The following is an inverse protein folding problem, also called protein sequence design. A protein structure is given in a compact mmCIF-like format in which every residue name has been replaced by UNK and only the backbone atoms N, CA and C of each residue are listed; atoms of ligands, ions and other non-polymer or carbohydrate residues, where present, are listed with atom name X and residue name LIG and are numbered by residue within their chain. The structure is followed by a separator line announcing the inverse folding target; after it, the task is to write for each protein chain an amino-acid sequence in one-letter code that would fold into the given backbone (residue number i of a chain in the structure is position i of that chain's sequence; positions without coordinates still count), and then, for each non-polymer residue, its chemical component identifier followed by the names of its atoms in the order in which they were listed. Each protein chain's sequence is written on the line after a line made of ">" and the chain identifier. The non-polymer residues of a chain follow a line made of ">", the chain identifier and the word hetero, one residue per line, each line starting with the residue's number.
data_IF_308789417583
#
_entry.id   IF_308789417583
#
_cell.length_a   1.000
_cell.length_b   1.000
_cell.length_c   1.000
_cell.angle_alpha   90.00
_cell.angle_beta   90.00
_cell.angle_gamma   90.00
#
_symmetry.space_group_name_H-M   'P 1'
#
loop_
_entity.id
_entity.type
_entity.pdbx_description
1 polymer ?
#
# COMPACT_ATOMS: atom_id res chain seq x y z
N UNK A 1 -9.92 62.09 45.30
CA UNK A 1 -11.22 61.60 46.19
C UNK A 1 -11.62 60.34 46.20
N UNK A 2 -12.05 59.80 47.05
CA UNK A 2 -11.66 58.08 47.34
C UNK A 2 -13.17 58.08 47.14
N UNK A 3 -13.71 56.27 46.74
CA UNK A 3 -13.86 55.42 47.61
C UNK A 3 -13.71 54.04 46.66
N UNK A 4 -13.41 52.95 47.03
CA UNK A 4 -13.26 51.83 47.73
C UNK A 4 -14.86 51.06 47.74
N UNK A 5 -14.41 49.13 47.86
CA UNK A 5 -15.39 48.47 48.61
C UNK A 5 -16.58 47.96 47.03
N UNK A 6 -16.60 46.64 46.66
CA UNK A 6 -15.99 45.23 47.54
C UNK A 6 -16.41 43.92 46.61
N UNK A 7 -15.47 43.40 46.29
CA UNK A 7 -15.91 42.31 46.03
C UNK A 7 -17.06 41.31 46.63
N UNK A 8 -17.75 40.42 46.07
CA UNK A 8 -18.50 38.83 46.46
C UNK A 8 -18.99 38.25 45.63
N UNK A 9 -18.45 37.03 45.31
CA UNK A 9 -18.62 35.81 44.58
C UNK A 9 -19.81 35.72 44.10
N UNK A 10 -19.86 35.20 42.59
CA UNK A 10 -20.49 33.83 41.88
C UNK A 10 -19.86 33.03 40.95
N UNK A 11 -19.69 31.62 40.81
CA UNK A 11 -19.04 31.12 40.16
C UNK A 11 -19.53 30.14 38.54
N UNK A 12 -18.99 29.68 38.17
CA UNK A 12 -19.75 28.84 36.84
C UNK A 12 -20.25 29.69 35.82
N UNK A 13 -19.81 29.85 34.35
CA UNK A 13 -20.07 29.06 32.94
C UNK A 13 -19.23 29.64 32.10
N UNK A 14 -18.28 29.40 32.11
CA UNK A 14 -17.57 29.91 30.60
C UNK A 14 -17.82 29.15 29.51
N UNK A 15 -18.79 28.95 28.57
CA UNK A 15 -18.94 28.61 27.23
C UNK A 15 -17.60 29.30 26.59
N UNK A 16 -16.37 28.51 26.56
CA UNK A 16 -15.62 28.81 25.86
C UNK A 16 -16.14 28.49 24.54
N UNK A 17 -16.73 29.18 23.61
CA UNK A 17 -16.77 28.87 22.27
C UNK A 17 -15.60 29.31 21.51
N UNK A 18 -14.80 28.05 21.34
CA UNK A 18 -13.21 28.32 20.45
C UNK A 18 -13.53 28.53 19.63
N UNK A 19 -13.71 29.55 18.66
CA UNK A 19 -13.80 29.52 17.27
C UNK A 19 -12.64 29.22 16.55
N UNK A 20 -12.80 28.05 16.15
CA UNK A 20 -11.61 26.93 15.51
C UNK A 20 -11.26 28.43 14.26
N UNK A 21 -10.58 29.13 14.18
CA UNK A 21 -9.92 30.11 13.14
C UNK A 21 -8.52 28.89 12.72
N UNK A 22 -8.49 27.51 12.62
CA UNK A 22 -7.17 27.99 12.14
C UNK A 22 -6.95 28.05 10.73
N UNK A 23 -6.59 29.33 10.73
CA UNK A 23 -5.82 29.35 9.71
C UNK A 23 -3.99 28.79 9.74
N UNK A 24 -4.22 28.24 9.62
CA UNK A 24 -2.93 26.80 8.69
C UNK A 24 -2.45 27.50 7.65
N UNK A 25 -1.58 28.26 7.34
CA UNK A 25 -0.96 28.14 6.33
C UNK A 25 -0.59 26.80 5.52
N UNK A 26 -0.98 26.95 4.11
CA UNK A 26 -0.99 25.70 3.48
C UNK A 26 0.52 24.68 3.22
N UNK A 27 0.61 24.02 4.34
CA UNK A 27 1.84 23.45 4.32
C UNK A 27 2.53 23.11 2.84
N UNK A 28 3.54 23.85 2.83
CA UNK A 28 4.04 23.39 1.40
C UNK A 28 5.00 21.98 1.44
N UNK A 29 5.14 21.31 0.45
CA UNK A 29 6.13 19.91 0.24
C UNK A 29 7.18 19.96 1.48
N UNK A 30 7.33 19.29 2.24
CA UNK A 30 7.91 19.04 3.23
C UNK A 30 8.48 17.37 2.82
N UNK A 31 9.83 17.08 2.56
CA UNK A 31 10.00 15.93 2.28
C UNK A 31 10.76 15.45 3.80
N UNK A 32 10.47 16.01 4.88
CA UNK A 32 11.03 14.79 6.31
C UNK A 32 9.28 14.58 6.51
N UNK A 33 8.25 15.17 6.27
CA UNK A 33 6.94 14.88 6.85
C UNK A 33 6.53 13.49 6.94
N UNK A 34 6.34 13.14 7.73
CA UNK A 34 6.01 11.47 8.37
C UNK A 34 7.28 10.91 8.43
N UNK A 35 8.79 11.09 8.87
CA UNK A 35 9.34 10.46 8.94
C UNK A 35 10.19 10.52 10.33
N UNK A 36 10.73 9.55 10.83
CA UNK A 36 10.72 9.31 11.95
C UNK A 36 12.29 10.29 12.24
N UNK A 37 12.32 10.37 13.62
CA UNK A 37 13.30 11.17 14.34
C UNK A 37 14.88 9.85 14.46
N UNK A 38 14.47 8.61 14.65
CA UNK A 38 15.12 7.72 14.89
C UNK A 38 14.95 6.27 14.03
N UNK A 39 16.16 5.44 14.32
CA UNK A 39 15.77 4.30 13.52
C UNK A 39 15.41 3.30 14.68
N UNK A 40 14.17 3.31 15.16
CA UNK A 40 13.89 2.31 16.45
C UNK A 40 12.43 1.63 16.45
N UNK A 41 12.14 0.56 17.11
CA UNK A 41 10.52 0.57 17.64
C UNK A 41 9.78 1.30 17.65
N UNK A 42 8.38 1.15 17.01
CA UNK A 42 7.13 2.03 17.42
C UNK A 42 6.67 1.08 17.86
N UNK A 43 5.55 1.70 18.42
CA UNK A 43 4.01 1.42 19.12
C UNK A 43 3.09 1.04 18.16
N UNK A 44 2.96 -0.39 17.55
CA UNK A 44 2.23 -0.24 16.54
C UNK A 44 1.19 -1.59 17.32
N UNK A 45 1.60 -2.65 17.50
CA UNK A 45 1.02 -4.10 17.82
C UNK A 45 1.00 -3.87 19.21
N UNK A 46 1.55 -3.25 20.02
CA UNK A 46 1.25 -3.16 21.22
C UNK A 46 1.55 -1.96 21.70
N UNK A 47 1.47 -1.04 23.05
CA UNK A 47 2.03 0.24 23.46
C UNK A 47 3.43 0.12 24.14
N UNK A 48 3.74 -1.11 24.27
CA UNK A 48 5.06 -1.27 24.38
C UNK A 48 6.15 -1.22 23.15
N UNK A 49 7.07 -0.64 22.84
CA UNK A 49 7.79 -0.76 21.73
C UNK A 49 8.84 -1.46 21.77
N UNK A 50 9.06 -2.26 23.11
CA UNK A 50 9.88 -3.05 22.91
C UNK A 50 9.47 -5.12 22.74
N UNK A 51 7.66 -4.86 22.53
CA UNK A 51 7.32 -5.49 22.67
C UNK A 51 7.43 -6.61 21.19
N UNK A 52 7.84 -7.93 21.05
CA UNK A 52 8.27 -8.50 19.64
C UNK A 52 7.43 -8.52 18.62
N UNK A 53 5.96 -8.43 19.01
CA UNK A 53 5.52 -8.26 17.62
C UNK A 53 5.85 -6.76 16.81
N UNK A 54 6.55 -5.59 17.67
CA UNK A 54 6.76 -4.48 17.40
C UNK A 54 8.08 -4.22 16.74
N UNK A 55 8.80 -4.97 17.26
CA UNK A 55 10.12 -5.65 17.33
C UNK A 55 10.38 -6.23 15.53
N UNK A 56 9.67 -7.19 15.60
CA UNK A 56 9.65 -8.09 14.25
C UNK A 56 9.15 -6.65 13.31
N UNK A 57 7.89 -6.47 13.49
CA UNK A 57 7.68 -5.27 12.39
C UNK A 57 8.67 -3.83 12.28
N UNK A 58 9.03 -3.46 13.40
CA UNK A 58 10.37 -2.89 12.92
C UNK A 58 11.71 -3.42 11.98
N UNK A 59 12.12 -4.67 12.37
CA UNK A 59 12.80 -5.03 11.56
C UNK A 59 12.60 -5.66 10.09
N UNK A 60 11.07 -5.73 10.02
CA UNK A 60 10.60 -5.78 8.35
C UNK A 60 10.59 -4.51 7.94
N UNK A 61 9.78 -3.56 8.48
CA UNK A 61 9.09 -2.67 8.06
C UNK A 61 9.86 -1.15 8.11
N UNK A 62 10.36 -1.04 9.39
CA UNK A 62 11.57 0.43 9.35
C UNK A 62 12.78 0.32 8.55
N UNK A 63 12.74 1.84 7.89
CA UNK A 63 13.97 1.38 7.11
C UNK A 63 14.35 3.32 7.15
N UNK A 64 15.79 3.35 7.18
CA UNK A 64 16.78 4.60 6.96
C UNK A 64 16.72 4.43 5.33
N UNK A 65 16.39 5.88 4.46
CA UNK A 65 16.25 5.46 2.85
C UNK A 65 17.21 6.98 2.88
N UNK A 66 18.19 7.10 1.46
CA UNK A 66 18.47 8.31 0.87
C UNK A 66 17.39 8.44 -0.09
N UNK A 67 17.14 9.86 -0.18
CA UNK A 67 16.30 9.72 -0.85
C UNK A 67 16.55 11.35 -2.14
N UNK A 68 15.76 11.73 -3.11
CA UNK A 68 16.60 12.56 -4.20
C UNK A 68 15.55 13.19 -4.02
N UNK A 69 14.78 14.54 -4.26
CA UNK A 69 13.88 15.59 -4.58
C UNK A 69 13.88 15.59 -6.14
N UNK A 70 13.03 16.38 -7.19
CA UNK A 70 13.07 16.49 -8.12
C UNK A 70 13.53 18.00 -7.73
N UNK A 71 13.78 18.82 -9.43
CA UNK A 71 14.83 19.76 -9.41
C UNK A 71 13.55 20.60 -9.04
N UNK A 72 13.09 21.91 -8.71
CA UNK A 72 12.22 22.82 -8.50
C UNK A 72 11.80 23.73 -9.62
N UNK A 73 10.50 23.25 -10.28
CA UNK A 73 10.36 24.14 -11.64
C UNK A 73 9.96 22.70 -13.07
N UNK A 74 10.94 21.71 -12.12
CA UNK A 74 10.71 20.57 -13.08
C UNK A 74 9.02 20.21 -13.59
N UNK A 75 9.28 19.81 -14.97
CA UNK A 75 7.71 19.09 -15.36
C UNK A 75 7.64 17.70 -14.58
N UNK A 76 6.02 17.60 -14.25
CA UNK A 76 6.03 15.80 -13.79
C UNK A 76 6.09 15.09 -15.03
N UNK A 77 7.69 14.71 -14.82
CA UNK A 77 7.61 13.16 -15.72
C UNK A 77 7.96 12.04 -14.75
N UNK A 78 8.50 10.98 -14.87
CA UNK A 78 8.34 9.64 -14.66
C UNK A 78 9.71 9.58 -14.24
N UNK A 79 10.45 8.81 -13.23
CA UNK A 79 11.49 9.12 -12.72
C UNK A 79 12.56 8.16 -13.81
N UNK A 80 12.13 7.50 -14.77
CA UNK A 80 12.66 6.78 -15.75
C UNK A 80 12.46 7.59 -17.16
N UNK A 81 12.17 8.79 -17.04
CA UNK A 81 11.82 9.51 -18.20
C UNK A 81 12.75 10.48 -18.68
N UNK A 82 14.15 10.75 -19.67
CA UNK A 82 14.58 11.74 -19.89
C UNK A 82 14.94 13.22 -19.47
N UNK A 83 14.02 13.45 -19.25
CA UNK A 83 13.14 14.81 -19.69
C UNK A 83 12.89 15.02 -17.64
N UNK A 84 12.84 14.29 -17.02
CA UNK A 84 12.83 14.05 -15.89
C UNK A 84 14.33 14.74 -14.95
N UNK A 85 14.07 16.10 -14.19
CA UNK A 85 15.45 16.81 -13.89
C UNK A 85 15.19 16.48 -12.22
N UNK A 86 16.71 15.88 -11.97
CA UNK A 86 16.75 15.66 -10.38
C UNK A 86 17.38 16.79 -9.54
N UNK A 87 17.14 17.20 -8.29
CA UNK A 87 18.03 17.76 -7.23
C UNK A 87 19.21 17.39 -6.77
N UNK A 88 20.32 17.58 -7.03
CA UNK A 88 21.62 17.78 -6.19
C UNK A 88 21.14 17.17 -4.82
N UNK A 89 19.86 17.41 -4.13
CA UNK A 89 19.57 17.95 -2.84
C UNK A 89 19.30 16.05 -2.72
N UNK A 90 20.34 15.23 -1.55
CA UNK A 90 19.19 14.30 -0.69
C UNK A 90 18.99 14.28 0.47
N UNK A 91 18.34 13.89 0.46
CA UNK A 91 17.03 13.76 2.19
C UNK A 91 17.61 12.41 2.45
N UNK A 92 17.77 12.17 3.85
CA UNK A 92 17.54 10.76 4.84
C UNK A 92 16.29 10.84 4.91
N UNK A 93 15.46 9.73 5.30
CA UNK A 93 14.29 9.73 5.28
C UNK A 93 14.17 8.23 6.32
N UNK A 94 13.30 8.19 7.94
CA UNK A 94 13.32 6.85 8.25
C UNK A 94 12.18 6.79 8.78
N UNK A 95 11.48 5.72 7.61
CA UNK A 95 10.15 5.16 7.35
C UNK A 95 9.98 4.41 8.36
N UNK A 96 8.80 5.10 8.88
CA UNK A 96 8.15 3.92 10.06
C UNK A 96 7.78 2.40 9.78
N UNK A 97 6.88 2.49 8.54
CA UNK A 97 6.64 1.30 7.83
C UNK A 97 4.92 1.12 8.36
N UNK A 98 4.37 2.02 9.53
CA UNK A 98 2.76 1.54 9.44
C UNK A 98 1.70 1.55 8.09
N UNK A 99 2.22 3.05 7.01
CA UNK A 99 1.40 2.71 6.05
C UNK A 99 2.22 2.17 5.26
N UNK A 100 2.92 1.55 5.16
CA UNK A 100 3.71 0.64 3.84
C UNK A 100 3.15 -0.41 3.80
N UNK A 101 3.26 -0.52 2.37
CA UNK A 101 2.16 -1.73 1.53
C UNK A 101 3.13 -3.22 1.49
N UNK A 102 4.29 -3.00 1.67
CA UNK A 102 4.79 -4.32 1.69
C UNK A 102 6.39 -3.98 2.78
N UNK A 103 6.65 -5.07 3.56
CA UNK A 103 7.66 -5.22 4.05
C UNK A 103 9.07 -5.33 3.14
N UNK A 104 10.62 -5.58 3.88
CA UNK A 104 11.79 -5.07 3.25
C UNK A 104 11.87 -3.61 2.23
N UNK A 105 12.97 -3.86 1.83
CA UNK A 105 13.43 -2.54 0.80
C UNK A 105 12.92 -2.98 -0.31
N UNK A 106 12.67 -2.29 -1.09
CA UNK A 106 11.44 -2.30 -2.43
C UNK A 106 11.91 -3.87 -3.63
N UNK A 107 11.19 -5.06 -3.34
CA UNK A 107 11.38 -6.09 -3.90
C UNK A 107 11.39 -5.33 -5.29
N UNK A 108 11.92 -5.74 -6.49
CA UNK A 108 11.44 -5.54 -7.44
C UNK A 108 10.90 -7.04 -8.45
N UNK A 109 9.95 -7.70 -7.21
CA UNK A 109 9.33 -9.08 -7.65
C UNK A 109 9.26 -8.89 -9.31
N UNK A 110 8.28 -8.18 -9.36
CA UNK A 110 7.72 -7.98 -10.67
C UNK A 110 8.86 -7.57 -12.07
N UNK A 111 10.05 -6.63 -11.72
CA UNK A 111 10.50 -6.35 -12.85
C UNK A 111 11.67 -7.03 -13.58
N UNK A 112 12.13 -8.32 -12.73
CA UNK A 112 13.28 -9.42 -12.75
C UNK A 112 14.50 -8.10 -12.27
N UNK A 113 14.77 -8.36 -10.93
CA UNK A 113 16.24 -7.57 -10.68
C UNK A 113 17.89 -7.63 -10.99
N UNK A 114 17.58 -8.07 -12.22
CA UNK A 114 18.79 -8.30 -12.90
C UNK A 114 18.87 -6.82 -13.60
N UNK A 115 18.59 -5.47 -13.41
CA UNK A 115 19.04 -4.15 -14.07
C UNK A 115 19.70 -3.49 -13.06
N UNK A 116 19.66 -3.94 -11.71
CA UNK A 116 19.92 -2.75 -10.95
C UNK A 116 21.59 -3.45 -10.32
N UNK A 117 22.34 -2.46 -9.57
CA UNK A 117 23.73 -2.55 -8.76
C UNK A 117 22.82 -3.65 -7.19
N UNK A 118 22.83 -4.57 -7.07
CA UNK A 118 22.33 -5.29 -5.64
C UNK A 118 22.81 -4.51 -4.62
N UNK A 119 23.92 -3.42 -4.07
CA UNK A 119 24.10 -3.09 -3.00
C UNK A 119 23.61 -2.08 -2.42
N UNK A 120 22.54 -0.78 -2.67
CA UNK A 120 22.12 -0.14 -2.14
C UNK A 120 20.68 -0.36 -2.01
N UNK A 121 19.72 -0.96 -2.30
CA UNK A 121 18.27 -1.13 -2.35
C UNK A 121 17.95 -2.73 -2.23
N UNK A 122 18.20 -3.72 -0.85
CA UNK A 122 17.82 -5.33 -0.96
C UNK A 122 17.43 -5.67 0.38
N UNK A 123 16.34 -6.95 -0.15
CA UNK A 123 16.14 -7.55 0.96
C UNK A 123 17.30 -8.44 1.64
N UNK A 124 17.95 -8.11 1.05
CA UNK A 124 19.19 -8.67 1.79
C UNK A 124 19.42 -8.24 3.10
N UNK A 125 19.30 -6.74 3.20
CA UNK A 125 19.66 -6.12 4.59
C UNK A 125 19.25 -7.21 5.75
N UNK A 126 18.09 -7.29 5.58
CA UNK A 126 17.75 -8.17 6.50
C UNK A 126 18.44 -10.30 7.00
N UNK A 127 19.17 -10.33 6.09
CA UNK A 127 20.07 -11.01 6.10
C UNK A 127 21.04 -11.22 6.85
N UNK A 128 22.11 -9.87 6.90
CA UNK A 128 23.06 -9.23 7.40
C UNK A 128 23.04 -9.13 9.04
N UNK A 129 24.16 -9.35 9.75
CA UNK A 129 24.01 -8.69 10.82
C UNK A 129 24.51 -7.05 11.27
N UNK A 130 23.81 -7.07 12.52
CA UNK A 130 23.06 -7.78 13.57
C UNK A 130 21.71 -7.68 13.32
N UNK A 131 21.03 -6.89 11.87
CA UNK A 131 19.55 -7.22 11.78
C UNK A 131 19.18 -8.60 11.99
N UNK A 132 19.58 -9.88 10.91
CA UNK A 132 19.36 -11.06 11.17
C UNK A 132 19.55 -11.84 12.27
N UNK A 133 20.04 -11.53 13.43
CA UNK A 133 20.43 -12.24 14.88
C UNK A 133 19.30 -11.36 15.83
N UNK A 134 18.69 -10.34 15.36
CA UNK A 134 18.01 -9.71 16.22
C UNK A 134 16.52 -10.11 16.00
N UNK A 135 16.38 -9.72 14.19
CA UNK A 135 14.74 -10.21 14.07
C UNK A 135 14.87 -12.10 14.10
N UNK A 136 15.77 -12.82 13.99
CA UNK A 136 15.61 -14.27 14.79
C UNK A 136 14.80 -14.11 15.73
N UNK A 137 15.75 -13.54 16.71
CA UNK A 137 15.55 -13.53 18.12
C UNK A 137 13.83 -13.01 18.09
N UNK A 138 13.30 -12.13 17.17
CA UNK A 138 11.64 -11.36 17.78
C UNK A 138 10.99 -12.29 17.55
N UNK A 139 10.95 -13.29 16.41
CA UNK A 139 10.46 -13.60 15.95
C UNK A 139 10.10 -15.08 16.22
N UNK A 140 11.83 -15.21 17.28
CA UNK A 140 11.13 -16.55 18.11
C UNK A 140 10.33 -16.19 19.53
N UNK A 141 10.81 -14.75 20.05
CA UNK A 141 9.92 -14.31 21.18
C UNK A 141 8.61 -14.04 20.97
N UNK A 142 8.10 -13.66 19.73
CA UNK A 142 6.92 -13.24 19.10
C UNK A 142 5.83 -14.79 18.70
N UNK A 143 6.56 -15.90 18.46
CA UNK A 143 5.43 -17.01 18.84
C UNK A 143 5.69 -17.71 20.37
N UNK A 144 6.01 -16.76 21.43
CA UNK A 144 5.87 -17.36 22.37
C UNK A 144 5.09 -16.44 23.22
N UNK A 145 4.19 -14.99 22.67
CA UNK A 145 3.06 -14.09 23.13
C UNK A 145 1.79 -14.70 23.41
N UNK A 146 1.11 -14.34 24.43
CA UNK A 146 -0.17 -14.63 24.22
C UNK A 146 -1.19 -14.52 22.74
N UNK A 147 -2.33 -15.25 22.52
CA UNK A 147 -2.67 -15.12 21.80
C UNK A 147 -3.22 -13.66 21.77
N UNK A 148 -3.34 -12.87 20.67
CA UNK A 148 -3.59 -11.89 20.40
C UNK A 148 -5.21 -11.55 19.72
N UNK A 149 -6.00 -9.99 19.65
CA UNK A 149 -7.43 -10.23 19.15
C UNK A 149 -7.41 -10.45 17.72
N UNK A 150 -8.25 -11.54 16.90
CA UNK A 150 -8.44 -11.15 15.61
C UNK A 150 -7.50 -10.56 14.73
N UNK A 151 -7.91 -9.46 14.62
CA UNK A 151 -7.75 -7.93 14.03
C UNK A 151 -6.02 -7.52 13.92
N UNK A 152 -5.62 -8.03 15.39
CA UNK A 152 -4.04 -7.95 15.34
C UNK A 152 -3.09 -8.84 14.63
N UNK A 153 -4.08 -10.26 15.13
CA UNK A 153 -3.36 -11.46 14.29
C UNK A 153 -3.20 -11.10 12.41
N UNK A 154 -4.86 -10.97 12.08
CA UNK A 154 -4.65 -10.56 11.06
C UNK A 154 -3.59 -9.71 9.91
N UNK A 155 -3.73 -8.80 10.42
CA UNK A 155 -2.67 -7.92 10.28
C UNK A 155 -1.16 -8.31 10.23
N UNK A 156 -1.06 -8.85 11.21
CA UNK A 156 0.46 -9.63 11.35
C UNK A 156 0.43 -10.52 10.69
N UNK A 157 -0.20 -11.24 10.74
CA UNK A 157 -0.32 -12.71 9.55
C UNK A 157 -0.09 -11.93 7.97
N UNK A 158 -0.65 -11.25 7.50
CA UNK A 158 -0.05 -10.38 6.28
C UNK A 158 1.01 -9.62 6.08
N UNK A 159 1.73 -9.24 7.13
CA UNK A 159 2.81 -8.46 7.25
C UNK A 159 4.06 -9.57 7.19
N UNK A 160 3.72 -10.74 7.71
CA UNK A 160 4.36 -11.93 7.94
C UNK A 160 4.81 -12.60 6.35
N UNK A 161 3.33 -13.04 5.81
CA UNK A 161 3.48 -13.40 4.25
C UNK A 161 3.89 -12.63 3.56
N UNK A 162 3.61 -11.43 3.42
CA UNK A 162 4.28 -10.34 2.24
C UNK A 162 6.00 -10.49 2.15
N UNK A 163 6.68 -10.91 4.08
CA UNK A 163 8.13 -10.78 3.99
C UNK A 163 8.33 -12.25 3.31
N UNK A 164 7.50 -13.73 3.72
CA UNK A 164 7.47 -14.13 3.31
C UNK A 164 8.13 -14.59 1.99
N UNK A 165 6.89 -14.31 1.04
CA UNK A 165 6.92 -14.03 -0.19
C UNK A 165 8.08 -13.65 -1.00
N UNK A 166 8.42 -12.12 -0.51
CA UNK A 166 10.16 -11.38 -0.49
C UNK A 166 11.16 -12.13 -0.72
N UNK A 167 10.93 -12.91 0.59
CA UNK A 167 12.13 -13.48 0.90
C UNK A 167 12.45 -14.92 0.31
N UNK A 168 11.00 -15.52 0.06
CA UNK A 168 11.23 -16.72 -1.31
C UNK A 168 11.74 -16.58 -2.72
N UNK A 169 11.42 -15.10 -3.15
CA UNK A 169 11.54 -14.74 -4.39
C UNK A 169 13.18 -14.80 -4.64
N UNK A 170 13.71 -16.23 -5.76
CA UNK A 170 14.69 -16.25 -6.19
C UNK A 170 15.70 -15.53 -6.51
N UNK A 171 15.35 -14.36 -7.08
CA UNK A 171 15.95 -13.23 -8.49
C UNK A 171 16.46 -12.49 -7.29
N UNK A 172 15.64 -11.88 -6.09
CA UNK A 172 15.99 -11.38 -4.91
C UNK A 172 17.20 -11.05 -4.50
N UNK A 173 17.82 -12.62 -4.69
CA UNK A 173 19.25 -12.73 -4.18
C UNK A 173 20.21 -13.31 -4.86
N UNK A 174 20.14 -13.35 -6.51
CA UNK A 174 21.03 -13.84 -7.20
C UNK A 174 21.85 -12.49 -7.44
N UNK A 175 23.15 -12.43 -6.73
CA UNK A 175 24.18 -11.38 -7.23
C UNK A 175 25.64 -12.25 -8.27
N UNK A 176 25.93 -11.89 -9.27
CA UNK A 176 26.66 -12.28 -9.77
C UNK A 176 28.42 -11.74 -9.35
N UNK A 177 29.38 -13.01 -9.38
CA UNK A 177 30.59 -12.54 -8.67
C UNK A 177 30.44 -12.40 -6.57
N UNK A 178 29.76 -12.30 -6.20
CA UNK A 178 29.76 -12.74 -4.73
C UNK A 178 30.48 -13.93 -4.54
N UNK A 179 31.32 -14.27 -3.12
CA UNK A 179 31.87 -15.58 -3.23
C UNK A 179 30.94 -16.58 -2.05
N UNK A 180 31.35 -18.10 -2.86
CA UNK A 180 30.25 -19.11 -2.36
C UNK A 180 30.16 -19.19 -0.95
N UNK A 181 30.94 -18.88 -0.02
CA UNK A 181 30.81 -18.57 1.21
C UNK A 181 29.59 -18.27 1.70
N UNK A 182 29.58 -16.47 1.58
CA UNK A 182 28.73 -15.53 1.42
C UNK A 182 27.45 -15.94 0.71
N UNK A 183 27.06 -16.33 -0.45
CA UNK A 183 26.38 -17.08 -1.12
C UNK A 183 25.33 -18.19 -0.29
N UNK A 184 25.87 -19.16 0.21
CA UNK A 184 25.61 -20.17 1.16
C UNK A 184 24.94 -19.61 2.67
N UNK A 185 25.90 -18.86 3.48
CA UNK A 185 25.61 -18.09 4.54
C UNK A 185 24.44 -17.44 4.10
N UNK A 186 23.65 -17.04 3.11
CA UNK A 186 22.95 -16.18 2.55
C UNK A 186 21.61 -17.05 2.76
N UNK A 187 21.63 -18.36 1.60
CA UNK A 187 20.84 -19.23 1.42
C UNK A 187 20.26 -19.64 2.81
N UNK A 188 21.12 -20.23 3.73
CA UNK A 188 21.16 -20.97 5.01
C UNK A 188 20.01 -19.68 5.86
N UNK A 189 20.40 -18.82 6.47
CA UNK A 189 19.82 -17.94 6.67
C UNK A 189 18.35 -17.23 6.53
N UNK A 190 18.37 -17.14 4.88
CA UNK A 190 17.10 -16.62 4.54
C UNK A 190 16.38 -18.78 4.57
N UNK A 191 16.17 -19.93 4.47
CA UNK A 191 15.95 -20.45 4.42
C UNK A 191 15.93 -20.85 6.07
N UNK A 192 16.19 -20.57 6.64
CA UNK A 192 15.65 -20.45 8.30
C UNK A 192 14.66 -19.40 8.60
N UNK A 193 14.77 -18.00 8.59
CA UNK A 193 13.48 -17.12 8.35
C UNK A 193 12.51 -17.98 7.60
N UNK A 194 12.72 -17.88 6.81
CA UNK A 194 11.38 -18.72 5.78
C UNK A 194 10.53 -19.80 7.02
N UNK A 195 11.16 -20.64 7.29
CA UNK A 195 10.60 -21.60 8.02
C UNK A 195 10.45 -21.34 9.34
N UNK A 196 10.47 -20.32 10.30
CA UNK A 196 9.72 -19.29 11.34
C UNK A 196 8.97 -18.52 10.71
N UNK A 197 9.07 -17.47 9.93
CA UNK A 197 7.83 -16.87 9.13
C UNK A 197 6.75 -17.84 9.27
N UNK A 198 6.83 -18.94 8.49
CA UNK A 198 5.90 -19.87 8.05
C UNK A 198 5.20 -20.44 9.13
N UNK A 199 5.83 -20.93 10.42
CA UNK A 199 5.58 -20.59 11.52
C UNK A 199 4.62 -20.20 12.19
N UNK A 200 4.82 -19.13 12.34
CA UNK A 200 4.20 -17.71 13.03
C UNK A 200 2.95 -17.48 12.31
N UNK A 201 3.06 -17.42 10.49
CA UNK A 201 1.97 -17.15 10.19
C UNK A 201 1.33 -18.08 10.22
N UNK A 202 1.22 -19.73 10.49
CA UNK A 202 -0.01 -21.07 10.78
C UNK A 202 -0.45 -20.58 12.09
N UNK A 203 0.39 -20.03 13.50
CA UNK A 203 -0.10 -19.77 14.79
C UNK A 203 -0.85 -18.86 14.65
N UNK A 204 -1.25 -17.81 14.27
CA UNK A 204 -1.63 -16.33 13.62
C UNK A 204 -2.97 -16.79 12.48
N UNK A 205 -2.90 -17.90 12.02
CA UNK A 205 -3.93 -18.14 10.99
C UNK A 205 -5.28 -18.06 11.45
N UNK A 206 -6.53 -17.54 11.24
CA UNK A 206 -7.82 -17.37 11.35
C UNK A 206 -8.61 -18.30 11.13
N UNK A 207 -9.75 -18.75 11.48
CA UNK A 207 -10.75 -19.69 11.28
C UNK A 207 -11.25 -18.45 10.65
N UNK A 208 -12.19 -18.84 9.24
CA UNK A 208 -13.25 -18.71 7.78
C UNK A 208 -14.25 -17.55 8.72
N UNK A 209 -14.83 -17.67 9.52
CA UNK A 209 -15.69 -17.14 10.78
C UNK A 209 -15.09 -15.84 11.33
N UNK A 210 -13.47 -16.08 12.24
CA UNK A 210 -12.96 -14.89 12.55
C UNK A 210 -12.54 -14.12 11.30
N UNK A 211 -12.32 -14.09 9.86
CA UNK A 211 -12.05 -13.28 8.66
C UNK A 211 -13.26 -12.75 8.64
N UNK A 212 -14.76 -13.55 8.56
CA UNK A 212 -15.65 -12.88 7.96
C UNK A 212 -15.87 -12.17 9.37
N UNK A 213 -15.93 -12.25 10.18
CA UNK A 213 -15.71 -11.19 11.27
C UNK A 213 -15.41 -9.96 11.40
N UNK A 214 -14.05 -9.97 10.67
CA UNK A 214 -13.27 -8.81 10.60
C UNK A 214 -13.77 -7.32 10.59
N UNK A 215 -13.76 -6.28 10.90
CA UNK A 215 -14.34 -5.19 10.65
C UNK A 215 -14.07 -4.42 9.12
N UNK A 216 -15.55 -4.15 8.73
CA UNK A 216 -14.91 -3.35 7.26
C UNK A 216 -14.56 -2.34 7.24
N UNK A 217 -13.51 -2.46 7.02
CA UNK A 217 -12.38 -1.30 6.61
C UNK A 217 -12.64 0.38 5.79
N UNK A 218 -12.73 -0.43 5.08
CA UNK A 218 -13.54 0.60 3.45
C UNK A 218 -14.82 1.29 4.20
N UNK A 219 -16.29 0.65 4.61
CA UNK A 219 -16.88 1.63 4.85
C UNK A 219 -16.78 1.96 6.18
N UNK A 220 -15.72 1.97 7.29
CA UNK A 220 -15.06 2.21 8.24
C UNK A 220 -14.42 3.64 7.68
N UNK A 221 -13.62 4.13 6.85
CA UNK A 221 -13.04 5.02 6.36
C UNK A 221 -14.27 5.77 5.26
N UNK A 222 -15.38 5.14 4.74
CA UNK A 222 -16.20 5.75 4.07
C UNK A 222 -16.81 7.04 4.93
N UNK A 223 -17.12 6.37 6.18
CA UNK A 223 -17.86 7.16 6.91
C UNK A 223 -17.15 8.73 7.57
N UNK A 224 -15.39 7.67 7.83
CA UNK A 224 -14.62 9.16 8.29
C UNK A 224 -14.13 9.64 7.53
N UNK A 225 -13.86 9.87 6.18
CA UNK A 225 -13.63 10.48 5.17
C UNK A 225 -14.46 10.75 3.77
N UNK A 226 -15.50 10.60 4.37
CA UNK A 226 -16.49 10.79 2.69
C UNK A 226 -16.27 10.14 1.75
N UNK A 227 -15.92 8.58 1.58
CA UNK A 227 -15.80 8.19 0.18
C UNK A 227 -16.91 7.61 -0.51
N UNK A 228 -16.80 7.54 -1.19
CA UNK A 228 -18.27 7.38 -2.22
C UNK A 228 -18.51 5.96 -2.12
N UNK A 229 -19.62 5.28 -2.19
CA UNK A 229 -20.31 4.27 -1.65
C UNK A 229 -19.79 3.02 -3.31
N UNK A 230 -18.91 2.62 -3.00
CA UNK A 230 -18.10 1.55 -4.00
C UNK A 230 -19.08 0.11 -4.01
N UNK A 231 -19.51 -0.22 -2.88
CA UNK A 231 -19.78 -1.67 -2.93
C UNK A 231 -21.45 -1.85 -2.93
N UNK A 232 -22.26 -0.93 -2.60
CA UNK A 232 -23.82 -1.07 -2.40
C UNK A 232 -24.59 -1.70 -3.88
N UNK A 233 -25.30 -2.45 -4.05
CA UNK A 233 -25.85 -2.58 -5.31
C UNK A 233 -26.79 -1.48 -5.82
N UNK A 234 -26.98 -0.53 -5.15
CA UNK A 234 -27.61 0.53 -5.68
C UNK A 234 -26.05 1.85 -6.33
N UNK A 235 -25.22 1.52 -5.95
CA UNK A 235 -24.20 2.31 -6.16
C UNK A 235 -24.23 2.71 -7.79
N UNK A 236 -23.83 4.14 -8.37
CA UNK A 236 -23.55 4.70 -9.49
C UNK A 236 -22.22 4.08 -10.21
N UNK A 237 -20.85 3.02 -9.17
CA UNK A 237 -19.73 2.68 -9.47
C UNK A 237 -19.67 1.29 -9.73
N UNK A 238 -19.35 0.98 -10.88
CA UNK A 238 -19.19 -0.66 -11.40
C UNK A 238 -17.66 -0.99 -10.83
N UNK A 239 -17.66 -1.96 -10.57
CA UNK A 239 -16.70 -2.77 -10.50
C UNK A 239 -16.35 -3.64 -11.52
N UNK A 240 -15.43 -3.46 -12.27
CA UNK A 240 -15.08 -3.80 -13.90
C UNK A 240 -13.74 -4.37 -13.63
N UNK A 241 -14.08 -6.29 -14.41
CA UNK A 241 -12.68 -6.33 -14.55
C UNK A 241 -12.62 -6.57 -16.51
N UNK A 242 -11.58 -6.00 -16.70
CA UNK A 242 -10.69 -6.11 -18.27
C UNK A 242 -10.18 -7.38 -18.24
N UNK A 243 -9.17 -7.57 -17.53
CA UNK A 243 -8.12 -8.90 -17.63
C UNK A 243 -8.32 -9.39 -16.22
N UNK A 244 -8.51 -10.95 -16.24
CA UNK A 244 -8.54 -11.77 -14.92
C UNK A 244 -7.20 -11.36 -14.43
N UNK A 245 -5.87 -11.04 -15.25
CA UNK A 245 -4.84 -11.03 -14.30
C UNK A 245 -4.52 -9.42 -14.25
N UNK A 246 -3.87 -8.92 -13.15
CA UNK A 246 -3.81 -7.92 -13.04
C UNK A 246 -2.40 -7.85 -12.70
N UNK A 247 -1.42 -6.67 -12.54
CA UNK A 247 -0.12 -5.90 -12.19
C UNK A 247 -0.13 -5.83 -10.75
N UNK A 248 -1.03 -5.55 -10.22
CA UNK A 248 -1.13 -4.98 -8.70
C UNK A 248 -1.15 -6.33 -8.29
N UNK A 249 -1.83 -7.28 -8.63
CA UNK A 249 -2.21 -8.59 -7.82
C UNK A 249 -0.69 -9.49 -7.86
N UNK A 250 -0.23 -9.39 -9.41
CA UNK A 250 1.51 -10.01 -9.33
C UNK A 250 2.31 -9.53 -8.33
N UNK A 251 2.42 -8.21 -8.49
CA UNK A 251 3.42 -7.26 -8.06
C UNK A 251 2.98 -7.57 -6.35
N UNK A 252 1.74 -8.09 -5.84
CA UNK A 252 1.72 -8.53 -4.38
C UNK A 252 1.88 -9.78 -4.42
N UNK A 253 2.50 -10.64 -5.18
CA UNK A 253 2.35 -12.31 -5.39
C UNK A 253 0.55 -12.93 -5.31
N UNK A 254 -0.27 -12.27 -5.31
CA UNK A 254 -1.09 -12.46 -5.30
C UNK A 254 -1.87 -12.85 -3.68
N UNK A 255 -1.28 -11.72 -2.88
CA UNK A 255 -1.69 -11.75 -1.25
C UNK A 255 -2.93 -10.93 -1.34
N UNK A 256 -3.21 -9.55 -2.33
CA UNK A 256 -4.14 -8.56 -2.10
C UNK A 256 -4.98 -8.91 -3.74
N UNK A 257 -5.93 -8.64 -3.90
CA UNK A 257 -6.51 -8.66 -4.75
C UNK A 257 -6.96 -6.81 -4.50
N UNK A 258 -6.57 -6.67 -6.07
CA UNK A 258 -6.79 -4.99 -6.56
C UNK A 258 -8.39 -5.05 -7.55
N UNK A 259 -9.18 -4.19 -6.74
CA UNK A 259 -10.34 -4.14 -7.64
C UNK A 259 -10.63 -2.78 -7.71
N UNK A 260 -11.28 -2.55 -9.04
CA UNK A 260 -11.05 -1.33 -10.23
C UNK A 260 -12.91 -1.41 -10.16
N UNK A 261 -13.13 -0.03 -9.83
CA UNK A 261 -14.35 0.83 -9.92
C UNK A 261 -14.38 2.01 -10.86
N UNK A 262 -15.37 1.93 -12.17
CA UNK A 262 -15.55 2.91 -12.33
C UNK A 262 -16.61 3.67 -12.59
N UNK A 263 -17.04 5.46 -12.61
CA UNK A 263 -18.22 5.96 -12.28
C UNK A 263 -18.32 6.68 -13.98
N UNK A 264 -18.90 6.46 -14.56
CA UNK A 264 -19.76 6.98 -15.94
C UNK A 264 -20.37 8.38 -15.55
N UNK A 265 -20.04 9.33 -16.80
CA UNK A 265 -20.13 10.39 -16.82
C UNK A 265 -21.74 10.62 -16.87
N UNK A 266 -22.66 9.63 -17.33
CA UNK A 266 -24.21 9.77 -17.40
C UNK A 266 -24.57 8.12 -17.15
N UNK A 267 -25.84 7.72 -16.60
CA UNK A 267 -26.42 6.60 -16.39
C UNK A 267 -26.40 6.06 -17.93
N UNK A 268 -25.09 4.69 -17.51
CA UNK A 268 -25.79 4.46 -19.48
C UNK A 268 -26.89 3.44 -19.12
N UNK A 269 -27.58 3.55 -20.49
CA UNK A 269 -29.05 2.21 -20.78
C UNK A 269 -28.29 1.04 -20.38
N UNK A 270 -27.09 0.72 -21.42
CA UNK A 270 -26.54 -0.61 -21.34
C UNK A 270 -25.22 -0.40 -20.65
N UNK A 271 -24.85 -1.13 -19.87
CA UNK A 271 -23.63 -1.26 -18.88
C UNK A 271 -23.13 -2.50 -19.90
N UNK A 272 -23.10 -3.07 -20.32
CA UNK A 272 -22.22 -3.92 -21.34
C UNK A 272 -21.34 -3.04 -22.01
N UNK A 273 -22.59 -2.57 -22.80
CA UNK A 273 -21.92 -1.95 -24.34
C UNK A 273 -21.57 -0.78 -24.18
N UNK A 274 -21.43 -0.02 -22.82
CA UNK A 274 -20.91 1.23 -22.31
C UNK A 274 -19.29 0.76 -22.25
N UNK A 275 -19.16 -0.46 -21.25
CA UNK A 275 -17.91 -0.36 -20.68
C UNK A 275 -17.17 -1.40 -21.83
N UNK A 276 -17.38 -2.09 -23.04
CA UNK A 276 -16.85 -2.44 -23.92
C UNK A 276 -16.51 -1.40 -24.97
N UNK A 277 -17.42 0.35 -24.97
CA UNK A 277 -17.21 1.24 -25.66
C UNK A 277 -15.96 1.83 -25.34
N UNK A 278 -15.86 1.91 -23.75
CA UNK A 278 -14.92 2.11 -23.18
C UNK A 278 -13.75 1.88 -23.14
N UNK A 279 -13.65 0.73 -23.68
CA UNK A 279 -12.10 -0.42 -24.02
C UNK A 279 -11.86 0.12 -25.13
N UNK A 280 -12.84 -0.44 -26.17
CA UNK A 280 -12.71 0.14 -27.28
C UNK A 280 -12.35 1.52 -28.17
N UNK A 281 -12.96 2.73 -27.82
CA UNK A 281 -12.70 3.71 -27.87
C UNK A 281 -11.56 4.80 -26.79
N UNK A 282 -11.24 4.23 -25.58
CA UNK A 282 -10.28 4.84 -24.79
C UNK A 282 -10.85 6.28 -24.33
N UNK A 283 -11.95 6.62 -24.56
CA UNK A 283 -12.32 7.85 -24.18
C UNK A 283 -12.49 8.02 -22.98
N UNK A 284 -11.69 8.17 -22.12
CA UNK A 284 -12.02 8.54 -20.34
C UNK A 284 -12.62 9.62 -20.14
N UNK A 285 -13.26 10.87 -21.26
CA UNK A 285 -14.25 11.53 -21.28
C UNK A 285 -15.28 11.19 -20.86
N UNK A 286 -15.56 9.65 -20.74
CA UNK A 286 -17.38 8.94 -20.58
C UNK A 286 -17.10 8.56 -19.11
N UNK A 287 -15.91 9.28 -18.26
CA UNK A 287 -15.59 8.39 -17.13
C UNK A 287 -15.79 9.87 -16.30
N UNK A 288 -16.44 10.08 -14.82
CA UNK A 288 -16.61 10.92 -14.07
C UNK A 288 -15.40 10.80 -13.30
N UNK A 289 -15.50 9.45 -12.76
CA UNK A 289 -14.02 8.88 -11.65
C UNK A 289 -13.77 7.76 -11.82
N UNK A 290 -12.62 6.88 -11.23
CA UNK A 290 -12.02 5.78 -11.09
C UNK A 290 -12.06 5.72 -9.76
N UNK A 291 -11.87 4.53 -9.47
CA UNK A 291 -11.38 4.23 -7.76
C UNK A 291 -10.51 2.70 -7.91
N UNK A 292 -9.58 2.75 -7.52
CA UNK A 292 -8.59 1.56 -7.18
C UNK A 292 -8.89 1.27 -5.75
N UNK A 293 -9.12 0.05 -5.30
CA UNK A 293 -9.67 -0.68 -3.53
C UNK A 293 -8.57 -1.85 -3.74
N UNK A 294 -7.59 -2.14 -2.70
CA UNK A 294 -6.63 -2.77 -2.60
C UNK A 294 -7.39 -3.82 -1.33
N UNK A 295 -7.84 -5.29 -1.44
CA UNK A 295 -8.21 -6.00 -0.67
C UNK A 295 -7.14 -6.78 0.04
N UNK A 296 -7.22 -6.96 1.28
CA UNK A 296 -6.31 -7.36 1.66
C UNK A 296 -6.89 -9.30 1.63
N UNK A 297 -5.78 -10.46 1.25
CA UNK A 297 -6.14 -11.64 1.60
C UNK A 297 -5.46 -12.16 2.79
N UNK A 298 -6.33 -12.64 3.11
CA UNK A 298 -5.66 -13.93 4.53
C UNK A 298 -5.42 -15.16 4.26
N UNK A 299 -4.78 -16.26 5.09
CA UNK A 299 -4.34 -17.37 5.22
C UNK A 299 -5.22 -17.74 6.11
N UNK A 300 -6.32 -18.58 6.34
CA UNK A 300 -7.09 -19.41 6.92
C UNK A 300 -6.55 -20.66 7.68
N UNK A 301 -6.49 -21.11 9.06
CA UNK A 301 -6.12 -22.26 9.81
C UNK A 301 -6.32 -23.62 8.80
N UNK A 302 -7.35 -23.22 8.07
CA UNK A 302 -7.36 -24.91 7.28
C UNK A 302 -6.07 -24.77 6.06
N UNK A 303 -5.37 -24.14 5.74
CA UNK A 303 -4.44 -23.39 4.99
C UNK A 303 -5.44 -22.85 3.78
N UNK A 304 -6.13 -22.60 3.15
CA UNK A 304 -7.29 -21.88 2.58
C UNK A 304 -6.32 -19.95 2.46
N UNK A 305 -6.61 -19.72 0.92
CA UNK A 305 -6.51 -18.21 1.06
C UNK A 305 -8.06 -17.45 1.26
N UNK A 306 -8.50 -16.68 1.72
CA UNK A 306 -9.88 -16.23 2.35
C UNK A 306 -9.93 -14.68 2.16
N UNK A 307 -10.69 -14.01 1.10
CA UNK A 307 -10.99 -12.23 0.76
C UNK A 307 -11.36 -12.37 2.57
N UNK A 308 -11.14 -10.75 3.16
CA UNK A 308 -10.84 -10.11 4.21
C UNK A 308 -11.72 -8.93 3.79
N UNK A 309 -12.33 -8.24 4.78
CA UNK A 309 -13.38 -7.13 4.73
C UNK A 309 -11.79 -5.56 5.02
N UNK A 310 -10.75 -6.11 5.25
CA UNK A 310 -9.59 -5.68 5.00
C UNK A 310 -8.63 -4.87 4.11
N UNK A 311 -8.75 -3.56 3.90
CA UNK A 311 -8.45 -2.93 2.55
C UNK A 311 -7.49 -2.08 3.26
N UNK A 312 -6.60 -2.10 2.62
CA UNK A 312 -5.03 -1.93 2.87
C UNK A 312 -5.04 -0.25 1.98
N UNK A 313 -5.29 -0.35 0.56
CA UNK A 313 -5.43 0.75 0.09
C UNK A 313 -6.73 1.44 -0.85
N UNK A 314 -6.62 2.93 -1.00
CA UNK A 314 -8.16 2.95 -1.57
C UNK A 314 -7.65 4.28 -2.07
N UNK A 315 -7.40 4.63 -3.70
CA UNK A 315 -7.44 5.70 -4.34
C UNK A 315 -8.54 5.74 -5.35
N UNK A 316 -8.60 7.33 -5.53
CA UNK A 316 -9.96 8.02 -6.35
C UNK A 316 -9.25 8.88 -7.12
N UNK A 317 -9.70 8.94 -8.25
CA UNK A 317 -9.15 10.31 -9.44
C UNK A 317 -10.57 10.57 -9.62
N UNK A 318 -10.90 11.36 -9.38
CA UNK A 318 -12.34 12.03 -10.58
C UNK A 318 -11.85 13.33 -11.16
N UNK A 319 -13.03 13.46 -12.03
CA UNK A 319 -12.61 14.64 -12.89
C UNK A 319 -13.62 16.13 -12.61
N UNK A 320 -13.73 17.11 -12.23
CA UNK A 320 -14.67 17.88 -11.94
C UNK A 320 -14.91 18.75 -13.17
N UNK A 321 -16.42 18.44 -13.37
CA UNK A 321 -16.94 19.32 -14.71
C UNK A 321 -17.79 20.16 -15.00
N UNK A 322 -16.49 21.36 -13.86
CA UNK A 322 -17.22 22.74 -13.82
C UNK A 322 -17.81 23.25 -15.12
N UNK A 323 -18.64 23.67 -15.42
CA UNK A 323 -19.31 24.70 -16.03
C UNK A 323 -18.73 25.53 -16.54
N UNK A 324 -17.76 25.23 -17.89
CA UNK A 324 -17.20 26.26 -18.57
C UNK A 324 -16.65 27.86 -18.05
N UNK A 325 -15.53 28.67 -18.22
CA UNK A 325 -14.11 28.44 -19.32
C UNK A 325 -13.26 27.17 -18.61
N UNK A 326 -13.57 26.81 -16.96
CA UNK A 326 -12.00 26.00 -16.20
C UNK A 326 -11.92 24.67 -16.86
N UNK A 327 -10.16 24.80 -16.82
CA UNK A 327 -9.97 23.31 -17.69
C UNK A 327 -10.55 22.39 -15.67
N UNK A 328 -10.86 21.37 -16.38
CA UNK A 328 -11.70 20.40 -15.74
C UNK A 328 -10.07 20.06 -14.71
N UNK A 329 -10.16 20.12 -13.59
CA UNK A 329 -8.85 20.04 -12.47
C UNK A 329 -9.94 18.82 -11.63
N UNK A 330 -8.69 17.51 -11.98
CA UNK A 330 -9.07 16.33 -11.36
C UNK A 330 -8.69 16.60 -9.90
N UNK A 331 -9.18 15.93 -8.95
CA UNK A 331 -9.09 15.42 -7.70
C UNK A 331 -8.09 14.16 -7.82
N UNK A 332 -7.89 13.81 -6.59
CA UNK A 332 -6.98 12.81 -6.44
C UNK A 332 -7.13 12.61 -5.22
N UNK A 333 -7.31 11.49 -4.16
CA UNK A 333 -7.56 10.82 -2.97
C UNK A 333 -6.60 9.55 -3.02
N UNK A 334 -5.55 9.55 -1.92
CA UNK A 334 -5.17 8.21 -1.93
C UNK A 334 -5.26 8.05 -0.12
N UNK A 335 -5.49 6.93 0.46
CA UNK A 335 -5.50 6.70 1.54
C UNK A 335 -4.78 5.21 1.53
N UNK A 336 -4.48 5.11 2.71
CA UNK A 336 -3.42 3.73 3.26
C UNK A 336 -3.89 3.27 4.50
N UNK A 337 -3.98 2.03 4.89
CA UNK A 337 -4.01 1.36 6.20
C UNK A 337 -3.01 1.92 6.73
N UNK A 338 -3.29 2.40 8.07
CA UNK A 338 -2.29 2.79 9.34
C UNK A 338 -3.20 1.45 9.94
N UNK A 339 -1.82 0.92 10.76
CA UNK A 339 -1.93 -0.60 11.16
C UNK A 339 -2.45 0.52 13.01
N UNK A 340 -1.51 0.95 13.23
CA UNK A 340 -1.95 1.39 14.43
C UNK A 340 -2.93 2.46 14.65
N UNK A 341 -4.18 3.00 13.77
CA UNK A 341 -5.03 3.92 13.60
C UNK A 341 -6.07 2.47 13.61
N UNK A 342 -6.00 1.85 12.89
CA UNK A 342 -7.11 0.72 12.79
C UNK A 342 -7.03 -0.15 14.10
N UNK A 343 -5.65 -0.79 14.63
CA UNK A 343 -5.34 -0.98 16.38
C UNK A 343 -6.47 -0.35 17.30
N UNK A 344 -6.25 0.63 17.20
CA UNK A 344 -6.65 1.93 18.65
C UNK A 344 -8.36 2.03 18.31
N UNK A 345 -8.69 2.14 17.09
CA UNK A 345 -10.10 2.70 16.41
C UNK A 345 -10.44 1.48 15.11
N UNK A 346 -10.81 0.31 15.44
CA UNK A 346 -10.98 -0.60 14.27
C UNK A 346 -12.62 0.34 13.32
N UNK A 347 -13.52 0.96 14.05
CA UNK A 347 -14.94 1.16 13.31
C UNK A 347 -14.35 2.14 12.31
N UNK A 348 -13.29 3.16 12.64
CA UNK A 348 -12.87 4.24 11.62
C UNK A 348 -12.16 3.30 9.93
N UNK A 349 -11.82 1.84 9.80
CA UNK A 349 -11.60 1.30 9.68
C UNK A 349 -9.99 1.64 9.18
N UNK A 350 -9.19 2.65 9.98
CA UNK A 350 -7.90 3.02 9.83
C UNK A 350 -7.21 3.51 8.61
N UNK A 351 -7.54 3.70 7.62
CA UNK A 351 -7.14 4.23 6.48
C UNK A 351 -6.85 5.98 6.86
N UNK A 352 -5.91 5.93 6.12
CA UNK A 352 -5.55 7.57 6.35
C UNK A 352 -5.23 8.24 5.24
N UNK A 353 -6.20 9.51 4.89
CA UNK A 353 -6.00 9.85 3.84
C UNK A 353 -4.43 10.62 4.01
N UNK A 354 -4.17 10.87 2.56
CA UNK A 354 -3.04 11.32 1.88
C UNK A 354 -3.45 13.14 1.30
N UNK A 355 -2.75 14.19 1.92
CA UNK A 355 -3.12 15.54 1.23
C UNK A 355 -2.11 15.69 0.15
N UNK A 356 -2.38 16.66 -0.70
CA UNK A 356 -1.59 16.62 -2.54
C UNK A 356 -0.15 16.98 -2.03
N UNK A 357 0.24 17.60 -0.44
CA UNK A 357 1.97 17.73 -0.32
C UNK A 357 2.13 16.77 0.39
N UNK A 358 1.74 15.46 0.31
CA UNK A 358 2.23 14.22 1.43
C UNK A 358 3.34 13.50 0.21
N UNK A 359 4.46 13.70 1.11
CA UNK A 359 5.87 12.72 0.43
C UNK A 359 5.30 11.73 -0.06
N UNK A 360 5.59 11.50 -1.51
CA UNK A 360 4.95 10.14 -2.18
C UNK A 360 6.37 10.24 -2.97
N UNK A 361 6.99 8.41 -3.03
CA UNK A 361 7.61 8.12 -3.92
C UNK A 361 7.02 8.32 -5.49
N UNK A 362 8.23 8.97 -5.92
CA UNK A 362 7.72 8.95 -7.73
C UNK A 362 8.21 7.30 -8.17
N UNK A 363 7.67 6.72 -9.69
CA UNK A 363 7.38 5.94 -9.43
C UNK A 363 9.06 5.42 -10.47
N UNK A 364 9.77 4.54 -10.84
CA UNK A 364 10.40 4.25 -11.15
C UNK A 364 9.90 4.14 -12.88
N UNK A 365 9.03 3.41 -13.34
CA UNK A 365 8.50 2.90 -14.31
C UNK A 365 6.99 3.08 -14.27
N UNK A 366 5.69 4.09 -14.91
CA UNK A 366 4.15 3.75 -15.04
C UNK A 366 3.51 3.93 -13.49
N UNK A 367 3.23 2.60 -13.17
CA UNK A 367 2.51 2.76 -12.06
C UNK A 367 3.65 1.76 -11.46
N UNK A 368 4.09 2.05 -9.82
CA UNK A 368 5.21 1.06 -9.29
C UNK A 368 3.97 0.46 -7.90
N UNK A 369 4.50 -1.00 -8.49
CA UNK A 369 3.42 -1.97 -7.44
C UNK A 369 4.33 -2.16 -6.11
N UNK A 370 5.86 -1.68 -5.98
CA UNK A 370 6.51 -2.02 -4.88
C UNK A 370 6.78 -0.52 -4.21
N UNK A 371 7.46 -0.58 -3.03
CA UNK A 371 7.54 0.51 -2.27
C UNK A 371 8.95 1.44 -2.40
N UNK A 372 8.90 2.77 -2.95
CA UNK A 372 9.80 3.20 -3.24
C UNK A 372 10.99 2.55 -3.84
N UNK A 373 10.93 2.63 -5.12
CA UNK A 373 11.51 2.01 -6.62
C UNK A 373 12.59 3.02 -6.78
N UNK A 374 14.02 2.54 -6.80
CA UNK A 374 15.08 3.44 -7.55
C UNK A 374 14.96 4.14 -8.81
N UNK A 375 15.64 4.83 -9.11
CA UNK A 375 14.99 5.61 -10.54
C UNK A 375 16.66 4.64 -11.64
N UNK A 376 15.91 3.96 -12.64
CA UNK A 376 16.34 3.33 -13.61
C UNK A 376 17.20 4.15 -14.47
N UNK A 377 17.59 4.99 -14.41
CA UNK A 377 18.15 5.81 -15.50
C UNK A 377 20.06 6.11 -15.41
N UNK A 378 20.48 5.34 -14.36
CA UNK A 378 22.22 5.70 -14.22
C UNK A 378 22.09 5.15 -12.50
N UNK A 379 23.45 4.45 -13.00
CA UNK A 379 23.58 3.51 -11.57
C UNK A 379 24.25 4.33 -10.73
N UNK A 380 24.75 5.90 -10.69
CA UNK A 380 25.28 6.51 -9.91
C UNK A 380 23.70 7.49 -9.35
N UNK A 381 22.65 6.99 -9.89
CA UNK A 381 21.83 7.65 -9.46
C UNK A 381 20.58 7.04 -9.09
N UNK A 382 20.25 5.84 -8.60
CA UNK A 382 19.58 4.76 -7.94
C UNK A 382 18.84 4.98 -7.06
N UNK A 383 18.86 6.34 -6.02
CA UNK A 383 18.03 6.74 -5.25
C UNK A 383 16.84 7.16 -5.73
N UNK A 384 15.78 6.40 -4.72
CA UNK A 384 14.38 6.54 -4.70
C UNK A 384 14.10 8.12 -5.00
N UNK A 385 13.14 8.75 -5.43
CA UNK A 385 12.51 9.63 -6.17
C UNK A 385 11.29 10.35 -4.94
N UNK A 386 11.40 11.41 -4.36
CA UNK A 386 10.31 11.73 -3.44
C UNK A 386 9.74 12.94 -4.24
N UNK A 387 8.68 13.18 -4.32
CA UNK A 387 7.86 13.70 -4.99
C UNK A 387 6.45 14.19 -4.28
N UNK A 388 5.57 15.61 -4.41
CA UNK A 388 4.53 15.74 -3.62
C UNK A 388 3.42 14.80 -4.26
N UNK A 389 2.27 14.19 -3.75
CA UNK A 389 1.16 13.01 -4.25
C UNK A 389 0.47 13.76 -5.02
N UNK A 390 0.24 15.06 -5.56
CA UNK A 390 -0.26 15.55 -6.68
C UNK A 390 0.72 15.33 -8.01
N UNK A 391 1.65 15.35 -7.64
CA UNK A 391 2.61 15.32 -8.65
C UNK A 391 3.29 13.62 -8.91
N UNK A 392 2.76 13.14 -8.31
CA UNK A 392 2.86 11.79 -8.19
C UNK A 392 2.05 11.13 -9.41
N UNK A 393 1.09 12.06 -9.38
CA UNK A 393 -0.39 11.24 -10.12
C UNK A 393 0.02 11.97 -11.52
N UNK A 394 0.37 13.58 -11.54
CA UNK A 394 0.17 14.05 -12.89
C UNK A 394 1.13 13.49 -13.73
N UNK A 395 2.18 12.71 -13.34
CA UNK A 395 3.23 12.03 -14.16
C UNK A 395 2.68 11.05 -15.03
N UNK A 396 1.38 10.61 -14.92
CA UNK A 396 1.03 9.75 -15.67
C UNK A 396 -0.60 10.42 -16.19
N UNK A 397 -1.34 11.41 -15.59
CA UNK A 397 -2.44 11.70 -15.66
C UNK A 397 -2.73 13.18 -16.26
N UNK A 398 -1.43 13.64 -16.60
CA UNK A 398 -1.33 14.91 -16.80
C UNK A 398 -1.52 16.34 -15.67
N UNK A 399 -1.08 17.28 -15.87
CA UNK A 399 -1.08 18.18 -14.55
C UNK A 399 -2.05 18.58 -14.16
N UNK A 400 -3.06 18.41 -15.23
CA UNK A 400 -4.68 18.57 -14.35
C UNK A 400 -5.66 17.05 -13.89
N UNK A 401 -4.60 16.17 -13.95
CA UNK A 401 -5.27 14.63 -13.57
C UNK A 401 -6.47 14.41 -14.47
N UNK A 402 -6.56 14.85 -15.59
CA UNK A 402 -7.78 14.96 -16.80
C UNK A 402 -7.99 13.70 -17.30
N UNK A 403 -6.54 12.85 -17.62
CA UNK A 403 -6.46 11.47 -18.19
C UNK A 403 -6.88 10.51 -17.53
N UNK A 404 -7.64 9.80 -17.28
CA UNK A 404 -8.50 8.73 -16.24
C UNK A 404 -7.75 7.29 -17.66
N UNK A 405 -6.58 6.74 -17.02
CA UNK A 405 -5.51 5.38 -17.94
C UNK A 405 -6.27 4.90 -17.60
N UNK A 406 -7.24 4.25 -17.31
CA UNK A 406 -8.11 2.77 -16.74
C UNK A 406 -8.22 1.79 -17.99
N UNK A 407 -7.99 2.39 -19.07
CA UNK A 407 -8.43 1.40 -20.24
C UNK A 407 -7.55 1.86 -21.51
N UNK A 408 -6.28 2.93 -21.04
CA UNK A 408 -5.18 2.93 -22.02
C UNK A 408 -4.21 1.68 -22.07
N UNK A 409 -4.59 1.14 -22.97
CA UNK A 409 -3.61 -0.18 -23.53
C UNK A 409 -3.45 0.24 -24.65
N UNK A 410 -1.95 -0.46 -24.92
CA UNK A 410 -1.90 -0.19 -26.27
C UNK A 410 -2.17 -1.66 -26.80
N UNK A 411 -2.90 -2.20 -28.08
CA UNK A 411 -3.56 -3.70 -28.47
C UNK A 411 -3.24 -3.69 -29.78
N UNK A 412 -2.47 -4.73 -30.18
CA UNK A 412 -2.39 -5.26 -31.81
C UNK A 412 -2.77 -5.29 -32.35
N UNK A 413 -2.84 -5.45 -33.97
CA UNK A 413 -3.95 -5.27 -34.25
C UNK A 413 -4.82 -6.67 -34.40
N UNK A 414 -4.28 -7.41 -33.80
CA UNK A 414 -4.78 -8.95 -34.04
C UNK A 414 -5.09 -9.52 -32.74
N UNK A 415 -4.92 -8.53 -31.56
CA UNK A 415 -5.15 -9.00 -30.08
C UNK A 415 -7.01 -8.96 -29.85
N UNK A 416 -7.27 -10.66 -29.61
CA UNK A 416 -8.66 -11.15 -29.36
C UNK A 416 -8.59 -10.46 -27.80
N UNK A 417 -10.18 -9.29 -27.82
CA UNK A 417 -9.71 -8.49 -26.12
C UNK A 417 -11.27 -9.41 -25.74
N UNK A 418 -11.14 -9.96 -24.88
CA UNK A 418 -12.30 -10.54 -24.39
C UNK A 418 -13.64 -8.82 -23.73
N UNK A 419 -15.00 -9.33 -23.74
CA UNK A 419 -15.49 -8.23 -22.99
C UNK A 419 -15.14 -8.05 -21.28
N UNK A 420 -15.40 -6.96 -21.61
CA UNK A 420 -15.12 -6.11 -20.10
C UNK A 420 -16.47 -6.44 -19.49
N UNK A 421 -16.13 -7.20 -18.06
CA UNK A 421 -17.37 -7.98 -17.13
C UNK A 421 -17.34 -6.66 -16.43
N UNK A 422 -19.13 -6.40 -15.90
CA UNK A 422 -19.58 -6.00 -14.90
C UNK A 422 -19.37 -7.04 -13.47
N UNK A 423 -18.59 -6.80 -12.87
CA UNK A 423 -18.68 -7.97 -11.34
C UNK A 423 -19.41 -7.40 -10.16
N UNK A 424 -20.66 -8.10 -9.62
CA UNK A 424 -21.15 -7.48 -8.36
C UNK A 424 -20.35 -7.43 -7.04
N UNK A 425 -20.11 -6.11 -6.40
CA UNK A 425 -19.18 -6.09 -5.39
C UNK A 425 -19.26 -6.79 -4.29
N UNK A 426 -20.34 -7.00 -3.67
CA UNK A 426 -20.48 -8.24 -2.61
C UNK A 426 -20.34 -9.11 -2.61
N UNK A 427 -20.36 -10.10 -4.16
CA UNK A 427 -19.63 -11.23 -4.67
C UNK A 427 -18.66 -11.52 -4.33
N UNK A 428 -17.39 -10.05 -3.99
CA UNK A 428 -15.57 -10.62 -4.20
C UNK A 428 -15.84 -11.65 -5.80
N UNK A 429 -16.33 -11.84 -6.62
CA UNK A 429 -15.32 -12.59 -7.65
C UNK A 429 -14.19 -12.35 -7.75
N UNK A 430 -13.61 -11.13 -8.18
CA UNK A 430 -12.53 -10.95 -8.16
C UNK A 430 -11.25 -11.43 -7.12
N UNK A 431 -11.43 -11.20 -6.47
CA UNK A 431 -11.03 -11.45 -5.31
C UNK A 431 -10.74 -13.09 -4.66
N UNK A 432 -12.22 -13.62 -5.02
CA UNK A 432 -11.65 -15.10 -4.79
C UNK A 432 -11.06 -15.80 -5.77
N UNK A 433 -11.08 -15.38 -7.04
CA UNK A 433 -10.62 -15.80 -8.34
C UNK A 433 -8.50 -15.79 -7.69
N UNK A 434 -8.03 -14.27 -7.08
CA UNK A 434 -6.84 -13.94 -7.03
C UNK A 434 -6.21 -15.41 -5.48
N UNK A 435 -7.17 -15.55 -4.44
CA UNK A 435 -6.89 -16.23 -4.18
C UNK A 435 -6.49 -17.86 -4.42
N UNK A 436 -8.22 -18.25 -5.52
CA UNK A 436 -8.03 -19.16 -6.10
C UNK A 436 -6.38 -19.06 -6.76
N UNK A 437 -5.55 -18.44 -7.14
CA UNK A 437 -4.58 -18.31 -8.63
C UNK A 437 -3.42 -18.61 -7.20
N UNK A 438 -3.44 -17.37 -5.72
CA UNK A 438 -2.54 -17.89 -5.11
C UNK A 438 -2.44 -19.47 -4.25
N UNK A 439 -3.47 -19.98 -4.32
CA UNK A 439 -3.58 -21.53 -4.20
C UNK A 439 -2.86 -22.18 -4.83
N UNK A 440 -2.83 -21.98 -6.05
CA UNK A 440 -2.07 -22.72 -7.16
C UNK A 440 -0.74 -22.51 -7.77
N UNK A 441 0.11 -21.22 -6.60
CA UNK A 441 1.29 -20.80 -7.08
C UNK A 441 2.34 -22.13 -5.93
N UNK A 442 3.41 -22.15 -6.72
CA UNK A 442 4.73 -23.02 -5.82
C UNK A 442 4.99 -22.23 -4.58
N UNK A 443 4.86 -20.88 -4.74
CA UNK A 443 5.47 -19.93 -3.46
C UNK A 443 4.03 -20.00 -2.19
N UNK A 444 3.35 -20.43 -2.56
CA UNK A 444 1.98 -20.67 -1.45
C UNK A 444 2.08 -22.36 -1.11
N UNK A 445 2.42 -23.26 -1.63
CA UNK A 445 2.63 -24.57 -1.70
C UNK A 445 3.74 -24.65 -0.55
N UNK A 446 4.59 -23.94 -0.78
CA UNK A 446 5.95 -24.26 -0.23
C UNK A 446 5.55 -23.72 1.33
N UNK A 447 5.32 -22.44 1.93
CA UNK A 447 4.39 -21.84 2.85
C UNK A 447 3.78 -23.39 3.31
N UNK A 448 3.11 -23.91 2.87
CA UNK A 448 2.18 -24.89 3.53
C UNK A 448 2.99 -25.78 4.08
N UNK A 449 4.17 -26.57 3.14
CA UNK A 449 4.64 -27.19 3.45
C UNK A 449 5.56 -27.27 4.70
N UNK A 450 5.81 -26.70 5.30
CA UNK A 450 6.00 -25.97 6.93
C UNK A 450 5.15 -25.99 7.37
N UNK A 451 3.58 -26.14 7.50
CA UNK A 451 2.63 -26.36 8.36
C UNK A 451 3.00 -27.51 8.88
N UNK A 452 2.92 -28.25 7.84
CA UNK A 452 2.81 -29.90 7.55
C UNK A 452 3.77 -30.61 8.61
N UNK A 453 5.04 -30.31 8.17
CA UNK A 453 6.21 -30.50 9.28
C UNK A 453 6.26 -30.59 10.92
N UNK A 454 5.24 -29.93 11.17
CA UNK A 454 5.01 -29.44 12.21
C UNK A 454 3.82 -30.23 13.63
N UNK A 455 3.03 -31.09 12.12
CA UNK A 455 1.97 -31.83 12.88
C UNK A 455 2.57 -33.39 13.03
N UNK A 456 3.50 -33.75 12.53
CA UNK A 456 4.36 -35.07 12.91
C UNK A 456 5.69 -34.16 13.84
#
# INVERSE_FOLDING_TARGET
>A
MFIQGTLESVLFLIIAMDSWSSTQRPAGFDPRRGSLARDESQAIYSTDPADPWNRVFHFLFTRTLQVRLQAPGAAPFMAGDDRFVLSDRVVTRIEPGDRAIDPLYPSLLWMGSFMLDGSVYEPWQTLREPRYSQLLAALTEAASVPKRPPLARALMQADLWAAYDILRTPSSFRRPGLPAEVSNLTAQRRDQLLALLARLIQSLALSRDEIAALPDTYSGAARRHHLPDLFSPTSEWFEVRWFSDRNHDRAADHRRAARVFVKPAAAPTDVAAFLDGLRDSQNHRLLDAVALVTQMLLVANDGSVTPSSLVSEVQIRSVARDAEPRPAVGRVRQLEISRRLLLLSPNDGGLAESDEDAPMYLPAAGNDYAFASPSLRRQAEQQPVLVPMRQRCAACHGAGIGALMTFSVALGPASQVPPVEHLQPAQNAHARSVAARKMALESFRALLRHWDTTRN
#
